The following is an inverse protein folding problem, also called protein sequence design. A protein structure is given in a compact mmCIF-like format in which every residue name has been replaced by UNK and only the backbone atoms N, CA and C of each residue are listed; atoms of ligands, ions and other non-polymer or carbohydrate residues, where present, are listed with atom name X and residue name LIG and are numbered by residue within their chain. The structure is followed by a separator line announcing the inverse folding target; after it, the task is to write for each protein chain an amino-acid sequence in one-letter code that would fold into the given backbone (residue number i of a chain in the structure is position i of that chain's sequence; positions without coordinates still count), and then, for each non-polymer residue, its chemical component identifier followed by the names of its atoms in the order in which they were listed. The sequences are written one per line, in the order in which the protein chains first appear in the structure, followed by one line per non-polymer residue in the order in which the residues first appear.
data_IF_145799121292
#
_entry.id   IF_145799121292
#
_cell.length_a   1.000
_cell.length_b   1.000
_cell.length_c   1.000
_cell.angle_alpha   90.00
_cell.angle_beta   90.00
_cell.angle_gamma   90.00
#
_symmetry.space_group_name_H-M   'P 1'
#
loop_
_entity.id
_entity.type
_entity.pdbx_description
1 polymer ?
#
# COMPACT_ATOMS: atom_id res chain seq x y z
N UNK A 1 -31.75 -51.50 -48.16
CA UNK A 1 -31.75 -51.81 -46.19
C UNK A 1 -30.07 -52.08 -46.18
N UNK A 2 -29.33 -50.85 -45.61
CA UNK A 2 -28.13 -50.73 -44.80
C UNK A 2 -27.82 -48.85 -44.42
N UNK A 3 -28.02 -48.35 -44.03
CA UNK A 3 -27.78 -48.29 -42.38
C UNK A 3 -25.98 -47.95 -42.20
N UNK A 4 -25.89 -46.76 -41.90
CA UNK A 4 -24.24 -46.33 -41.30
C UNK A 4 -23.46 -45.40 -41.98
N UNK A 5 -22.73 -43.76 -41.44
CA UNK A 5 -22.74 -43.79 -40.48
C UNK A 5 -22.45 -42.21 -40.62
N UNK A 6 -22.76 -41.56 -38.62
CA UNK A 6 -22.65 -40.44 -38.74
C UNK A 6 -20.89 -40.01 -38.74
N UNK A 7 -20.88 -38.50 -38.89
CA UNK A 7 -19.43 -38.44 -38.38
C UNK A 7 -19.94 -36.51 -38.11
N UNK A 8 -20.10 -36.74 -36.50
CA UNK A 8 -20.21 -35.34 -35.93
C UNK A 8 -19.01 -34.85 -35.85
N UNK A 9 -19.05 -33.28 -36.41
CA UNK A 9 -17.55 -32.65 -35.64
C UNK A 9 -17.71 -31.75 -34.75
N UNK A 10 -17.05 -32.18 -33.65
CA UNK A 10 -16.96 -31.93 -32.48
C UNK A 10 -15.59 -30.66 -32.02
N UNK A 11 -15.98 -29.31 -32.49
CA UNK A 11 -14.92 -28.73 -32.89
C UNK A 11 -14.42 -28.57 -30.95
N UNK A 12 -13.52 -29.09 -30.46
CA UNK A 12 -12.51 -28.90 -29.09
C UNK A 12 -12.06 -27.48 -29.56
N UNK A 13 -12.71 -26.51 -28.66
CA UNK A 13 -12.01 -25.23 -28.43
C UNK A 13 -11.13 -25.37 -27.48
N UNK A 14 -9.89 -26.01 -27.43
CA UNK A 14 -9.15 -25.47 -26.71
C UNK A 14 -8.57 -23.98 -26.37
N UNK A 15 -9.38 -23.70 -25.01
CA UNK A 15 -8.74 -22.48 -24.34
C UNK A 15 -7.71 -22.45 -23.80
N UNK A 16 -6.53 -22.02 -24.60
CA UNK A 16 -5.55 -22.02 -23.54
C UNK A 16 -5.69 -20.75 -22.63
N UNK A 17 -5.97 -21.13 -21.92
CA UNK A 17 -5.54 -19.74 -20.03
C UNK A 17 -4.28 -19.68 -20.68
N UNK A 18 -3.75 -18.52 -21.07
CA UNK A 18 -2.59 -18.39 -20.89
C UNK A 18 -2.54 -17.78 -18.63
N UNK A 19 -2.08 -18.60 -18.24
CA UNK A 19 -1.79 -17.80 -16.61
C UNK A 19 -1.09 -16.90 -16.94
N UNK A 20 -1.54 -15.62 -16.63
CA UNK A 20 -0.71 -14.22 -16.89
C UNK A 20 0.00 -14.40 -15.36
N UNK A 21 1.24 -14.70 -15.00
CA UNK A 21 1.86 -14.05 -14.21
C UNK A 21 1.64 -12.82 -13.30
N UNK A 22 1.56 -12.96 -12.28
CA UNK A 22 1.75 -11.32 -11.45
C UNK A 22 3.18 -10.75 -11.60
N UNK A 23 3.68 -9.94 -12.05
CA UNK A 23 5.33 -9.19 -11.47
C UNK A 23 5.12 -8.98 -10.55
N UNK A 24 6.59 -8.85 -10.22
CA UNK A 24 6.86 -8.23 -8.50
C UNK A 24 8.04 -7.54 -8.64
N UNK A 25 8.30 -6.07 -8.83
CA UNK A 25 9.20 -5.29 -8.55
C UNK A 25 9.54 -4.77 -7.60
N UNK A 26 10.69 -5.01 -6.92
CA UNK A 26 11.58 -4.94 -5.63
C UNK A 26 11.88 -3.16 -5.87
N UNK A 27 11.33 -1.85 -5.81
CA UNK A 27 11.44 -0.46 -5.75
C UNK A 27 12.70 -0.44 -4.12
N UNK A 28 13.80 0.42 -4.34
CA UNK A 28 14.96 0.27 -3.02
C UNK A 28 15.71 1.42 -3.66
N UNK A 29 16.58 2.07 -2.79
CA UNK A 29 17.60 3.03 -3.09
C UNK A 29 18.56 2.90 -4.00
N UNK A 30 19.31 2.00 -4.28
CA UNK A 30 19.90 1.44 -5.53
C UNK A 30 19.21 1.01 -6.79
N UNK A 31 17.83 0.91 -6.74
CA UNK A 31 17.00 0.31 -7.69
C UNK A 31 15.57 0.88 -7.54
N UNK A 32 15.94 2.22 -8.27
CA UNK A 32 14.34 2.59 -8.33
C UNK A 32 13.22 2.28 -9.54
N UNK A 33 14.03 1.78 -10.42
CA UNK A 33 13.45 1.26 -11.30
C UNK A 33 12.09 1.94 -12.44
N UNK A 34 13.00 3.39 -12.42
CA UNK A 34 11.95 4.52 -13.11
C UNK A 34 10.64 5.06 -11.97
N UNK A 35 10.88 4.72 -10.33
CA UNK A 35 10.46 5.47 -9.46
C UNK A 35 11.32 6.99 -9.21
N UNK A 36 10.49 7.77 -8.50
CA UNK A 36 11.09 9.33 -8.32
C UNK A 36 10.68 9.86 -7.28
N UNK A 37 11.57 9.89 -6.20
CA UNK A 37 11.28 10.51 -4.93
C UNK A 37 11.74 12.35 -5.06
N UNK A 38 10.52 12.74 -4.54
CA UNK A 38 10.59 14.02 -4.54
C UNK A 38 10.13 14.82 -3.29
N UNK A 39 10.74 15.51 -2.58
CA UNK A 39 10.00 16.47 -1.51
C UNK A 39 10.39 17.71 -1.35
N UNK A 40 9.47 19.03 -0.43
CA UNK A 40 9.17 20.08 -0.97
C UNK A 40 9.56 20.42 0.70
N UNK A 41 10.54 21.35 1.16
CA UNK A 41 9.86 21.85 2.58
C UNK A 41 8.92 22.78 2.88
N UNK A 42 8.85 23.75 2.17
CA UNK A 42 7.50 24.62 2.17
C UNK A 42 7.90 25.38 3.43
N UNK A 43 6.85 25.67 4.26
CA UNK A 43 7.51 26.60 4.86
C UNK A 43 7.46 26.19 6.61
N UNK A 44 7.83 24.50 6.40
CA UNK A 44 7.92 23.85 7.64
C UNK A 44 8.81 23.97 8.76
N UNK A 45 9.23 23.71 9.46
CA UNK A 45 10.26 23.97 10.58
C UNK A 45 11.34 23.60 10.10
N UNK A 46 11.34 22.09 9.58
CA UNK A 46 12.20 20.88 9.61
C UNK A 46 12.00 20.48 7.62
N UNK A 47 13.12 20.10 7.26
CA UNK A 47 12.71 19.14 5.85
C UNK A 47 11.97 18.28 6.39
N UNK A 48 10.91 18.12 4.88
CA UNK A 48 10.22 16.40 5.33
C UNK A 48 10.90 15.26 5.22
N UNK A 49 10.63 14.28 5.44
CA UNK A 49 11.27 12.76 5.21
C UNK A 49 10.48 12.43 3.92
N UNK A 50 11.34 11.44 2.96
CA UNK A 50 10.73 10.50 1.92
C UNK A 50 11.88 9.57 1.98
N UNK A 51 11.98 8.19 2.96
CA UNK A 51 12.92 7.48 2.63
C UNK A 51 12.47 6.18 2.72
N UNK A 52 13.55 4.97 2.10
CA UNK A 52 12.91 3.71 2.10
C UNK A 52 13.50 3.40 3.47
N UNK A 53 12.41 2.73 4.55
CA UNK A 53 13.16 2.20 5.51
C UNK A 53 12.60 1.05 5.92
N UNK A 54 12.66 -0.11 7.31
CA UNK A 54 12.36 -1.05 7.75
C UNK A 54 11.08 -1.03 8.01
N UNK A 55 9.98 -1.49 7.43
CA UNK A 55 8.39 -0.83 7.39
C UNK A 55 8.02 -1.49 9.11
N UNK A 56 6.85 -0.31 9.69
CA UNK A 56 6.30 -1.14 10.91
C UNK A 56 5.97 -2.18 10.66
N UNK A 57 5.78 -3.33 11.61
CA UNK A 57 4.77 -4.29 11.89
C UNK A 57 5.01 -5.07 10.91
N UNK A 58 3.99 -6.09 10.03
CA UNK A 58 3.93 -6.65 9.14
C UNK A 58 3.67 -5.86 7.99
N UNK A 59 4.73 -5.99 7.24
CA UNK A 59 4.88 -5.32 5.68
C UNK A 59 3.97 -6.14 5.02
N UNK A 60 3.13 -5.55 4.31
CA UNK A 60 2.10 -6.22 3.33
C UNK A 60 2.84 -7.20 2.03
N UNK A 61 4.07 -6.45 1.63
CA UNK A 61 5.24 -7.12 0.79
C UNK A 61 6.65 -7.13 1.44
N UNK A 62 7.76 -8.06 1.36
CA UNK A 62 8.58 -7.45 1.92
C UNK A 62 9.17 -7.54 3.15
N UNK A 63 9.84 -6.84 3.89
CA UNK A 63 10.03 -6.10 5.05
C UNK A 63 10.16 -4.64 5.29
N UNK A 64 10.62 -3.85 4.05
CA UNK A 64 10.57 -2.66 4.21
C UNK A 64 9.05 -1.96 3.69
N UNK A 65 9.61 0.02 3.36
CA UNK A 65 8.34 0.49 3.66
C UNK A 65 8.73 2.05 2.99
N UNK A 66 8.39 2.75 2.32
CA UNK A 66 8.30 4.33 1.78
C UNK A 66 8.48 4.99 2.86
N UNK A 67 8.76 5.27 4.04
CA UNK A 67 8.46 6.72 4.71
C UNK A 67 8.28 7.75 4.44
N UNK A 68 7.13 8.44 4.95
CA UNK A 68 6.93 10.11 4.61
C UNK A 68 6.31 10.57 5.64
N UNK A 69 6.83 11.96 5.85
CA UNK A 69 7.01 12.71 7.20
C UNK A 69 6.73 13.73 6.14
N UNK A 70 5.56 15.04 7.16
CA UNK A 70 5.93 16.20 6.94
C UNK A 70 5.68 16.86 8.10
N UNK A 71 6.23 18.10 8.31
CA UNK A 71 6.29 19.22 9.42
C UNK A 71 5.10 19.80 9.64
N UNK A 72 5.09 20.45 10.75
CA UNK A 72 3.63 21.20 10.70
C UNK A 72 4.01 22.55 10.05
N UNK A 73 3.02 22.93 8.95
CA UNK A 73 3.11 23.83 8.39
C UNK A 73 1.19 24.82 7.52
N UNK A 74 1.16 25.80 7.88
CA UNK A 74 -0.27 26.13 7.43
C UNK A 74 -0.57 27.12 6.12
N UNK A 75 0.97 27.09 6.00
CA UNK A 75 1.45 28.43 4.96
C UNK A 75 1.53 28.01 3.16
N UNK A 76 1.72 28.44 2.39
CA UNK A 76 2.23 28.10 1.48
C UNK A 76 3.69 28.53 1.12
N UNK A 77 4.57 27.81 0.26
CA UNK A 77 4.35 26.92 0.12
C UNK A 77 4.19 26.21 1.21
N UNK A 78 3.62 24.21 1.12
CA UNK A 78 3.46 23.73 1.90
C UNK A 78 4.45 22.44 1.85
N UNK A 79 4.95 22.09 3.13
CA UNK A 79 5.90 20.75 2.77
C UNK A 79 5.19 19.46 2.04
N UNK A 80 5.77 18.54 1.25
CA UNK A 80 5.33 17.81 0.61
C UNK A 80 6.16 16.52 0.52
N UNK A 81 5.79 15.28 0.15
CA UNK A 81 6.51 14.01 0.18
C UNK A 81 5.48 13.37 -0.99
N UNK A 82 6.33 13.05 -1.96
CA UNK A 82 6.25 12.37 -3.43
C UNK A 82 6.93 10.79 -3.47
N UNK A 83 6.84 9.70 -3.98
CA UNK A 83 6.84 9.10 -4.83
C UNK A 83 6.26 8.65 -6.11
N UNK A 84 6.96 8.51 -7.19
CA UNK A 84 6.38 8.56 -8.45
C UNK A 84 6.67 7.73 -9.50
N UNK A 85 6.05 7.22 -10.64
CA UNK A 85 6.51 6.25 -11.59
C UNK A 85 5.68 7.55 -13.08
N UNK A 86 6.74 7.43 -14.73
CA UNK A 86 5.86 7.72 -15.55
C UNK A 86 6.39 6.08 -16.46
N UNK A 87 5.67 4.79 -15.84
CA UNK A 87 6.12 3.63 -16.61
C UNK A 87 4.74 3.34 -17.19
N UNK A 88 3.40 4.09 -16.63
CA UNK A 88 2.16 4.10 -17.34
C UNK A 88 1.66 4.93 -17.96
N UNK A 89 2.81 5.95 -18.74
CA UNK A 89 2.45 7.23 -19.65
C UNK A 89 1.85 6.63 -20.66
N UNK A 90 1.03 6.95 -21.01
CA UNK A 90 0.30 6.97 -22.74
C UNK A 90 -0.61 5.32 -22.26
N UNK A 91 -1.04 5.13 -21.20
CA UNK A 91 -1.77 3.84 -20.80
C UNK A 91 -3.07 4.63 -20.87
N UNK A 92 -4.05 4.03 -21.36
CA UNK A 92 -5.47 4.41 -21.50
C UNK A 92 -6.04 4.10 -19.52
N UNK A 93 -6.98 4.92 -19.43
CA UNK A 93 -7.65 4.62 -17.75
C UNK A 93 -8.60 3.31 -17.57
N UNK A 94 -9.36 3.21 -18.91
CA UNK A 94 -10.29 2.06 -19.12
C UNK A 94 -9.14 0.84 -19.22
N UNK A 95 -7.99 0.85 -19.59
CA UNK A 95 -6.97 -0.63 -19.49
C UNK A 95 -6.67 -0.56 -18.34
N UNK A 96 -6.69 -0.17 -17.14
CA UNK A 96 -6.37 -0.29 -15.92
C UNK A 96 -7.71 -1.55 -15.19
N UNK A 97 -6.67 -2.35 -14.92
CA UNK A 97 -8.19 -3.40 -14.49
C UNK A 97 -7.45 -3.46 -13.19
N UNK A 98 -6.75 -3.58 -12.50
CA UNK A 98 -6.67 -3.54 -10.96
C UNK A 98 -5.83 -2.36 -10.37
N UNK A 99 -6.12 -1.57 -9.33
CA UNK A 99 -5.48 -0.42 -9.09
C UNK A 99 -5.40 -0.51 -7.47
N UNK A 100 -4.42 -0.94 -6.91
CA UNK A 100 -5.21 -0.92 -4.75
C UNK A 100 -3.17 -0.36 -4.46
N UNK A 101 -3.15 0.19 -3.44
CA UNK A 101 -2.08 0.36 -2.35
C UNK A 101 -1.88 -0.03 -1.26
N UNK A 102 -0.88 0.39 -0.46
CA UNK A 102 -1.11 -0.15 0.68
C UNK A 102 -0.15 0.96 1.87
N UNK A 103 -1.11 1.50 3.03
CA UNK A 103 -0.40 2.46 3.68
C UNK A 103 -0.70 2.35 5.10
N UNK A 104 0.57 2.62 6.15
CA UNK A 104 0.29 2.95 7.43
C UNK A 104 0.62 3.70 7.95
N UNK A 105 -0.43 4.09 8.62
CA UNK A 105 -0.39 5.51 9.74
C UNK A 105 0.02 5.67 10.67
N UNK A 106 1.07 6.30 11.73
CA UNK A 106 1.71 5.93 12.70
C UNK A 106 0.78 7.12 13.60
N UNK A 107 0.95 8.85 12.26
CA UNK A 107 0.32 9.89 13.54
C UNK A 107 -0.32 10.70 12.38
N UNK A 108 -1.34 11.31 12.70
CA UNK A 108 -1.93 13.06 11.85
C UNK A 108 -2.06 14.07 12.96
N UNK A 109 -2.15 15.07 13.14
CA UNK A 109 -2.18 16.07 14.09
C UNK A 109 -3.88 16.62 13.80
N UNK A 110 -4.32 16.20 12.02
CA UNK A 110 -5.67 16.64 12.28
C UNK A 110 -6.54 15.62 11.69
N UNK A 111 -7.86 15.74 12.17
CA UNK A 111 -9.17 15.07 11.56
C UNK A 111 -8.90 15.04 10.30
N UNK A 112 -8.47 16.46 9.84
CA UNK A 112 -8.83 16.25 7.96
C UNK A 112 -7.49 15.48 7.18
N UNK A 113 -5.98 15.20 8.15
CA UNK A 113 -4.92 14.70 7.35
C UNK A 113 -5.22 13.15 6.92
N UNK A 114 -4.61 12.98 5.87
CA UNK A 114 -5.13 11.95 4.79
C UNK A 114 -3.71 10.67 5.07
N UNK A 115 -3.96 9.74 5.22
CA UNK A 115 -3.36 8.85 4.85
C UNK A 115 -2.34 9.18 2.99
N UNK A 116 -0.90 8.74 2.81
CA UNK A 116 -0.62 9.17 1.76
C UNK A 116 -1.80 8.84 0.92
N UNK A 117 -1.90 9.95 -0.27
CA UNK A 117 -2.79 9.43 -0.90
C UNK A 117 -2.09 9.29 -2.33
N UNK A 118 -2.76 8.65 -3.65
CA UNK A 118 -2.66 8.63 -4.89
C UNK A 118 -2.92 9.74 -5.96
N UNK A 119 -2.24 10.19 -6.56
CA UNK A 119 -2.12 11.63 -7.16
C UNK A 119 -1.56 10.96 -9.05
N UNK A 120 -2.79 10.85 -10.30
CA UNK A 120 -2.72 10.66 -11.26
C UNK A 120 -3.13 12.32 -12.12
N UNK A 121 -1.85 12.07 -13.17
CA UNK A 121 -2.31 12.63 -14.02
C UNK A 121 -2.23 12.45 -15.02
N UNK A 122 -3.31 12.79 -15.84
CA UNK A 122 -3.89 12.56 -17.66
C UNK A 122 -4.32 13.58 -18.62
N UNK A 123 -4.36 12.95 -19.35
CA UNK A 123 -4.89 13.91 -20.95
C UNK A 123 -6.24 13.92 -20.20
N UNK A 124 -7.30 14.91 -21.39
CA UNK A 124 -8.42 15.43 -21.39
C UNK A 124 -9.38 14.13 -22.27
N UNK A 125 -8.51 13.38 -23.05
CA UNK A 125 -8.91 12.44 -24.34
C UNK A 125 -9.05 13.03 -25.41
N UNK A 126 -9.11 14.36 -25.51
CA UNK A 126 -9.32 15.21 -26.66
C UNK A 126 -8.29 16.47 -26.95
N UNK A 127 -8.25 17.23 -25.70
CA UNK A 127 -7.89 18.55 -25.91
C UNK A 127 -6.01 18.43 -25.51
N UNK A 128 -5.52 18.21 -25.31
CA UNK A 128 -4.24 17.82 -24.49
C UNK A 128 -4.16 18.23 -23.19
N UNK A 129 -5.45 19.32 -22.93
CA UNK A 129 -5.61 19.43 -21.47
C UNK A 129 -5.41 18.24 -20.09
N UNK A 130 -4.23 18.80 -19.85
CA UNK A 130 -3.45 18.00 -18.27
C UNK A 130 -4.87 17.91 -17.48
N UNK A 131 -5.09 17.14 -16.54
CA UNK A 131 -6.47 16.69 -15.53
C UNK A 131 -5.49 16.05 -14.42
N UNK A 132 -5.59 16.32 -13.38
CA UNK A 132 -5.12 15.88 -11.88
C UNK A 132 -6.18 15.56 -11.40
N UNK A 133 -6.06 14.31 -10.89
CA UNK A 133 -6.97 13.62 -10.18
C UNK A 133 -6.59 13.10 -8.59
N UNK A 134 -7.13 13.03 -7.69
CA UNK A 134 -6.71 12.83 -6.49
C UNK A 134 -7.31 11.58 -6.13
N UNK A 135 -7.18 10.84 -5.58
CA UNK A 135 -7.61 9.32 -4.24
C UNK A 135 -7.40 9.72 -2.81
N UNK A 136 -8.70 10.14 -2.13
CA UNK A 136 -8.68 10.12 -0.84
C UNK A 136 -8.97 8.84 0.01
N UNK A 137 -7.78 8.15 0.48
CA UNK A 137 -8.37 6.63 1.37
C UNK A 137 -9.19 7.20 2.81
N UNK A 138 -9.23 8.28 3.26
CA UNK A 138 -10.26 8.25 4.22
C UNK A 138 -11.57 8.98 3.77
N UNK A 139 -11.85 8.70 2.56
CA UNK A 139 -12.92 9.97 2.05
C UNK A 139 -12.61 11.34 2.22
N UNK A 140 -12.99 12.62 1.78
CA UNK A 140 -12.88 13.75 1.44
C UNK A 140 -12.47 14.86 3.18
N UNK A 141 -12.96 14.27 3.43
CA UNK A 141 -12.73 14.88 5.32
C UNK A 141 -11.66 13.89 6.02
N UNK A 142 -11.38 13.22 5.67
CA UNK A 142 -10.40 12.41 6.47
C UNK A 142 -10.81 11.16 7.78
N UNK A 143 -12.08 11.07 7.64
CA UNK A 143 -12.49 10.71 8.71
C UNK A 143 -13.05 8.94 8.53
N UNK A 144 -13.36 8.56 7.03
CA UNK A 144 -13.78 7.38 7.06
C UNK A 144 -12.34 6.35 7.20
N UNK A 145 -13.46 4.98 7.78
CA UNK A 145 -11.74 4.00 7.60
C UNK A 145 -10.60 4.75 8.46
N UNK A 146 -10.84 5.09 9.23
CA UNK A 146 -9.38 5.55 9.66
C UNK A 146 -8.49 4.69 10.99
N UNK A 147 -7.77 3.82 10.79
CA UNK A 147 -6.95 2.91 11.30
C UNK A 147 -5.61 3.33 11.39
N UNK A 148 -5.19 3.61 12.83
CA UNK A 148 -3.98 4.05 13.05
C UNK A 148 -2.88 2.58 13.68
N UNK A 149 -1.74 2.70 13.25
CA UNK A 149 -0.67 1.50 13.52
C UNK A 149 -1.02 0.11 13.09
N UNK A 150 -1.77 0.27 11.88
CA UNK A 150 -2.28 -0.66 11.19
C UNK A 150 -1.82 -0.70 9.47
N UNK A 151 -1.45 -1.28 8.94
CA UNK A 151 -1.63 -1.65 7.30
C UNK A 151 -2.79 -1.69 6.78
N UNK A 152 -3.15 -0.73 5.73
CA UNK A 152 -4.78 -0.80 5.10
C UNK A 152 -4.41 -0.93 3.80
N UNK A 153 -5.28 -1.87 3.09
CA UNK A 153 -5.50 -1.96 1.49
C UNK A 153 -6.40 -0.90 1.49
N UNK A 154 -6.06 -0.09 0.20
CA UNK A 154 -7.06 0.87 -0.64
C UNK A 154 -7.37 0.61 -2.15
N UNK A 155 -8.11 -0.43 -2.54
CA UNK A 155 -8.69 -0.43 -3.85
C UNK A 155 -9.24 0.75 -4.48
N UNK A 156 -8.55 1.28 -5.28
CA UNK A 156 -9.10 2.99 -6.44
C UNK A 156 -9.82 2.83 -6.95
N UNK A 157 -10.40 1.51 -7.14
CA UNK A 157 -11.48 1.22 -8.50
C UNK A 157 -12.47 0.51 -7.28
N UNK A 158 -12.19 0.87 -6.09
CA UNK A 158 -13.86 0.13 -5.43
C UNK A 158 -14.75 1.42 -5.63
N UNK A 159 -16.13 0.63 -6.03
CA UNK A 159 -17.48 1.41 -5.60
C UNK A 159 -17.68 2.58 -5.38
N UNK A 160 -17.14 2.58 -3.96
CA UNK A 160 -16.91 3.70 -2.82
C UNK A 160 -15.90 4.19 -2.84
N UNK A 161 -15.17 3.98 -3.60
CA UNK A 161 -13.93 4.93 -3.96
C UNK A 161 -14.30 6.35 -3.92
N UNK A 162 -13.26 7.08 -3.51
CA UNK A 162 -13.02 9.10 -3.56
C UNK A 162 -12.55 9.30 -4.22
N UNK A 163 -12.40 9.82 -5.41
CA UNK A 163 -11.59 10.23 -6.17
C UNK A 163 -12.14 12.03 -6.23
N UNK A 164 -11.04 12.91 -6.57
CA UNK A 164 -11.57 14.22 -7.25
C UNK A 164 -10.45 14.84 -7.46
N UNK A 165 -11.29 15.53 -8.94
CA UNK A 165 -10.51 16.54 -9.87
C UNK A 165 -10.33 17.66 -9.02
N UNK A 166 -8.28 18.12 -8.90
CA UNK A 166 -8.10 18.88 -8.67
C UNK A 166 -7.73 20.08 -9.54
N UNK A 167 -7.72 21.67 -9.15
CA UNK A 167 -7.35 22.62 -9.95
C UNK A 167 -8.22 22.78 -10.77
N UNK A 168 -9.90 22.75 -10.55
CA UNK A 168 -11.03 22.61 -11.53
C UNK A 168 -12.09 23.96 -11.01
N UNK A 169 -13.10 24.73 -11.62
CA UNK A 169 -13.96 25.34 -11.41
C UNK A 169 -15.20 24.66 -11.04
N UNK A 170 -15.12 23.14 -11.53
CA UNK A 170 -16.00 22.45 -11.42
C UNK A 170 -16.94 22.15 -10.58
N UNK A 171 -18.47 22.71 -10.62
CA UNK A 171 -19.10 21.51 -9.35
C UNK A 171 -19.44 19.98 -9.49
N UNK A 172 -19.27 19.46 -10.51
CA UNK A 172 -18.82 17.64 -10.29
C UNK A 172 -17.66 17.77 -10.55
N UNK A 173 -16.75 17.61 -9.62
CA UNK A 173 -15.19 16.96 -9.38
C UNK A 173 -14.84 16.35 -8.43
N UNK A 174 -16.11 15.54 -8.15
CA UNK A 174 -15.42 14.24 -7.34
C UNK A 174 -16.47 12.92 -8.08
N UNK A 175 -16.15 11.53 -8.00
CA UNK A 175 -16.31 10.78 -7.65
C UNK A 175 -15.96 9.12 -7.88
N UNK A 176 -16.31 8.20 -8.32
CA UNK A 176 -15.21 6.99 -7.78
C UNK A 176 -14.53 6.78 -8.98
N UNK A 177 -13.53 5.51 -9.65
CA UNK A 177 -12.82 5.18 -10.69
C UNK A 177 -13.57 5.17 -11.92
N UNK A 178 -15.04 5.06 -12.06
CA UNK A 178 -15.90 4.85 -12.95
C UNK A 178 -16.00 6.28 -13.65
N UNK A 179 -16.56 7.47 -12.57
CA UNK A 179 -16.64 8.94 -12.94
C UNK A 179 -15.19 9.26 -13.27
N UNK A 180 -14.09 8.71 -12.64
CA UNK A 180 -12.63 9.13 -13.20
C UNK A 180 -12.86 8.82 -15.04
N UNK A 181 -12.83 7.34 -15.26
CA UNK A 181 -12.47 6.82 -16.35
C UNK A 181 -13.84 7.81 -17.12
N UNK A 182 -14.87 7.64 -17.12
CA UNK A 182 -15.92 8.93 -17.90
C UNK A 182 -15.65 10.14 -17.85
N UNK A 183 -14.99 10.68 -17.11
CA UNK A 183 -15.01 12.30 -17.04
C UNK A 183 -14.93 13.11 -18.23
N UNK A 184 -13.83 13.11 -18.57
CA UNK A 184 -13.30 13.32 -20.06
C UNK A 184 -13.29 12.47 -21.24
N UNK A 185 -13.11 11.30 -20.89
CA UNK A 185 -12.50 10.21 -22.03
C UNK A 185 -14.56 9.67 -22.81
N UNK A 186 -14.19 9.47 -23.76
CA UNK A 186 -15.08 8.73 -24.81
C UNK A 186 -14.34 7.22 -25.22
N UNK A 187 -15.08 6.50 -25.76
CA UNK A 187 -14.71 5.23 -26.09
C UNK A 187 -13.88 5.17 -27.37
N UNK A 188 -13.73 6.01 -28.26
CA UNK A 188 -12.68 6.87 -28.99
C UNK A 188 -11.34 7.38 -29.13
N UNK A 189 -12.02 7.92 -27.83
CA UNK A 189 -10.75 9.04 -26.63
C UNK A 189 -10.72 9.20 -25.20
N UNK A 190 -10.40 7.69 -25.04
CA UNK A 190 -10.26 7.67 -23.71
C UNK A 190 -9.20 8.36 -22.80
N UNK A 191 -9.37 9.01 -21.94
CA UNK A 191 -8.25 9.71 -21.09
C UNK A 191 -6.76 8.74 -21.38
N UNK A 192 -5.44 9.01 -21.01
CA UNK A 192 -4.58 8.60 -20.90
C UNK A 192 -4.10 9.33 -19.45
N UNK A 193 -2.97 8.10 -19.19
CA UNK A 193 -1.84 8.70 -18.21
C UNK A 193 -0.66 9.53 -18.72
N UNK A 194 -0.46 10.82 -18.22
CA UNK A 194 0.74 11.45 -18.77
C UNK A 194 1.71 11.72 -17.81
N UNK A 195 2.86 12.32 -18.59
CA UNK A 195 3.74 12.47 -18.29
C UNK A 195 3.41 14.35 -17.91
N UNK A 196 3.43 14.71 -16.50
CA UNK A 196 2.85 15.98 -16.30
C UNK A 196 4.61 17.25 -16.35
N UNK A 197 4.49 18.28 -16.15
CA UNK A 197 5.78 18.55 -16.18
C UNK A 197 5.85 18.97 -14.72
N UNK A 198 7.66 19.17 -14.53
CA UNK A 198 7.87 19.01 -13.01
C UNK A 198 7.55 20.57 -12.68
N UNK A 199 7.31 20.76 -11.51
CA UNK A 199 6.46 21.32 -10.90
C UNK A 199 5.86 21.12 -9.80
N UNK A 200 4.86 22.78 -8.85
CA UNK A 200 4.42 22.43 -8.27
C UNK A 200 3.24 22.41 -8.43
N UNK A 201 2.02 22.76 -7.68
CA UNK A 201 0.64 22.80 -7.50
C UNK A 201 0.30 24.18 -8.46
N UNK A 202 -0.63 23.75 -8.68
CA UNK A 202 -1.45 24.33 -10.44
C UNK A 202 -0.14 23.92 -11.29
N UNK A 203 0.93 24.01 -11.45
CA UNK A 203 2.10 24.08 -12.48
C UNK A 203 2.66 22.34 -12.61
N UNK A 204 2.26 21.89 -11.99
CA UNK A 204 3.37 20.11 -12.35
C UNK A 204 3.34 19.06 -11.00
N UNK A 205 3.95 18.54 -11.17
CA UNK A 205 4.35 17.70 -9.34
C UNK A 205 6.09 17.72 -9.53
N UNK A 206 5.81 17.30 -8.59
CA UNK A 206 8.06 17.07 -7.73
C UNK A 206 8.51 16.44 -8.36
N UNK A 207 7.78 15.28 -8.89
CA UNK A 207 8.23 14.39 -9.48
C UNK A 207 8.23 14.27 -10.82
N UNK A 208 7.34 14.87 -11.81
CA UNK A 208 7.13 14.99 -12.97
C UNK A 208 6.93 13.86 -13.49
N UNK A 209 6.25 12.68 -12.52
CA UNK A 209 5.65 11.41 -13.12
C UNK A 209 3.86 11.46 -12.97
N UNK A 210 3.42 10.58 -14.27
CA UNK A 210 1.86 10.32 -14.41
C UNK A 210 1.25 9.87 -13.10
N UNK A 211 1.96 8.90 -12.57
CA UNK A 211 1.48 8.01 -11.38
C UNK A 211 2.31 8.53 -10.08
N UNK A 212 1.52 9.28 -9.08
CA UNK A 212 2.46 9.62 -7.61
C UNK A 212 1.37 9.16 -6.66
N UNK A 213 2.08 8.94 -5.33
CA UNK A 213 1.86 8.27 -3.98
C UNK A 213 2.78 9.61 -3.43
N UNK A 214 1.58 10.31 -2.64
CA UNK A 214 1.95 11.85 -1.66
C UNK A 214 1.93 12.07 -0.52
N UNK A 215 1.85 12.67 0.62
CA UNK A 215 1.78 13.93 1.26
C UNK A 215 1.41 15.25 0.93
N UNK A 216 0.31 15.36 1.13
CA UNK A 216 0.46 16.98 1.01
C UNK A 216 -0.89 17.67 0.29
N UNK A 217 -1.09 18.47 0.65
CA UNK A 217 -2.33 19.34 -0.06
C UNK A 217 -1.35 20.06 -1.29
N UNK A 218 -2.22 20.70 -2.34
CA UNK A 218 -1.94 21.41 -3.14
C UNK A 218 -1.52 22.53 -2.67
N UNK A 219 -2.67 23.54 -1.96
CA UNK A 219 -2.11 24.51 -1.14
C UNK A 219 -2.91 24.84 0.13
N UNK A 220 -2.31 25.93 0.47
CA UNK A 220 -2.61 25.90 2.49
C UNK A 220 -4.48 26.15 2.24
N UNK A 221 -4.70 27.21 1.82
CA UNK A 221 -5.86 27.20 1.16
C UNK A 221 -6.70 27.63 0.78
N UNK A 222 -7.99 26.91 0.16
CA UNK A 222 -8.66 26.49 -1.47
C UNK A 222 -10.25 26.91 -1.02
N UNK A 223 -10.99 27.42 -1.31
CA UNK A 223 -12.52 27.70 -1.75
C UNK A 223 -13.20 26.39 -1.38
N UNK A 224 -13.02 25.64 -1.76
CA UNK A 224 -13.44 23.95 -1.92
C UNK A 224 -13.62 23.46 -0.58
N UNK A 225 -12.01 23.60 0.37
CA UNK A 225 -11.22 23.01 1.38
C UNK A 225 -11.14 23.90 2.91
N UNK A 226 -11.46 24.71 2.81
CA UNK A 226 -11.34 25.67 3.46
C UNK A 226 -9.24 25.56 4.04
N UNK A 227 -9.48 25.27 5.27
CA UNK A 227 -7.79 25.15 5.65
C UNK A 227 -7.14 23.51 5.25
N UNK A 228 -7.00 23.60 3.77
CA UNK A 228 -6.59 22.26 3.09
C UNK A 228 -4.83 22.28 3.77
N UNK A 229 -4.26 23.12 3.98
CA UNK A 229 -2.88 22.47 5.01
C UNK A 229 -3.26 21.32 5.83
N UNK A 230 -4.46 21.51 6.02
CA UNK A 230 -4.20 20.13 7.46
C UNK A 230 -4.77 18.65 6.90
N UNK A 231 -4.44 18.78 5.83
CA UNK A 231 -4.31 17.22 5.11
C UNK A 231 -3.07 16.92 4.96
N UNK A 232 -1.88 17.51 5.27
CA UNK A 232 -0.41 17.45 4.98
C UNK A 232 0.43 17.55 5.78
N UNK A 233 -0.29 18.39 7.26
CA UNK A 233 0.46 18.69 8.24
C UNK A 233 1.00 18.02 9.11
N UNK A 234 2.14 17.89 9.67
CA UNK A 234 2.28 16.60 10.81
C UNK A 234 2.02 15.13 10.51
N UNK A 235 2.22 14.94 9.51
CA UNK A 235 1.93 13.11 9.33
C UNK A 235 2.93 12.63 8.93
N UNK A 236 2.73 11.19 9.70
CA UNK A 236 4.01 10.17 9.64
C UNK A 236 3.28 9.08 9.08
N UNK A 237 3.78 8.49 7.85
CA UNK A 237 3.20 7.17 7.37
C UNK A 237 4.32 6.64 6.65
N UNK A 238 3.52 5.47 6.00
CA UNK A 238 4.11 4.74 5.15
C UNK A 238 3.42 4.27 4.06
N UNK A 239 4.05 3.57 3.22
CA UNK A 239 3.71 3.06 2.01
C UNK A 239 4.53 1.75 1.65
N UNK A 240 3.98 0.65 1.75
CA UNK A 240 4.65 -0.37 1.26
C UNK A 240 4.38 -1.38 0.05
N UNK A 241 3.16 -1.20 -0.47
CA UNK A 241 2.61 -2.13 -1.85
C UNK A 241 2.11 -1.04 -2.77
N UNK A 242 2.28 -1.21 -4.30
CA UNK A 242 1.22 -1.03 -5.35
C UNK A 242 1.21 -1.85 -6.35
N UNK A 243 -0.47 -2.04 -6.57
CA UNK A 243 -0.60 -3.31 -7.38
C UNK A 243 -1.66 -2.25 -8.68
N UNK A 244 -0.89 -3.02 -9.87
CA UNK A 244 -1.79 -2.36 -10.66
C UNK A 244 -1.44 -3.09 -11.83
N UNK A 245 -2.92 -3.10 -12.29
CA UNK A 245 -3.01 -3.90 -13.60
C UNK A 245 -3.76 -3.68 -14.85
N UNK A 246 -2.80 -3.75 -15.84
CA UNK A 246 -3.44 -2.94 -17.39
C UNK A 246 -3.34 -4.62 -17.93
N UNK A 247 -4.43 -4.02 -18.86
CA UNK A 247 -5.20 -5.32 -19.53
C UNK A 247 -5.12 -5.99 -19.09
N UNK A 248 -5.22 -6.80 -17.65
CA UNK A 248 -5.63 -7.66 -17.47
C UNK A 248 -4.12 -8.35 -16.37
N UNK A 249 -2.98 -8.12 -16.71
CA UNK A 249 -1.63 -8.21 -16.74
C UNK A 249 -1.33 -7.10 -14.84
N UNK A 250 -1.37 -7.66 -14.17
CA UNK A 250 -0.75 -7.63 -12.73
C UNK A 250 0.71 -7.14 -12.61
N UNK A 251 1.40 -5.62 -12.24
CA UNK A 251 2.32 -5.53 -11.79
C UNK A 251 2.07 -5.12 -10.40
N UNK A 252 3.00 -5.19 -9.53
CA UNK A 252 3.44 -5.11 -7.84
C UNK A 252 4.91 -4.94 -8.04
N UNK A 253 4.30 -3.44 -6.93
CA UNK A 253 5.67 -2.92 -6.72
C UNK A 253 5.56 -2.41 -4.91
N UNK A 254 7.50 -3.37 -4.90
CA UNK A 254 7.51 -3.86 -3.58
C UNK A 254 8.40 -2.75 -3.00
N UNK A 255 8.29 -1.59 -2.06
CA UNK A 255 8.79 -0.81 -1.82
C UNK A 255 9.46 -1.30 -0.57
N UNK A 256 11.33 -1.78 -0.53
CA UNK A 256 11.94 -2.19 0.02
C UNK A 256 12.92 -1.65 0.64
N UNK A 257 13.64 -1.67 1.95
CA UNK A 257 15.04 -1.23 2.16
C UNK A 257 16.31 -1.85 2.03
N UNK A 258 16.78 -1.26 1.57
CA UNK A 258 18.40 -2.35 1.26
C UNK A 258 19.21 -1.99 2.78
N UNK A 259 18.85 -1.83 4.24
CA UNK A 259 19.85 -2.02 5.09
C UNK A 259 19.89 -3.34 5.72
N UNK A 260 20.68 -3.44 6.45
CA UNK A 260 20.18 -5.31 7.03
C UNK A 260 18.78 -5.09 7.22
N UNK A 261 18.49 -6.17 6.96
CA UNK A 261 17.24 -6.51 7.87
C UNK A 261 17.00 -6.43 9.46
N UNK A 262 15.77 -6.29 9.95
CA UNK A 262 15.62 -5.64 10.91
C UNK A 262 15.95 -6.96 12.04
N UNK A 263 17.52 -6.67 13.11
CA UNK A 263 17.84 -7.66 13.64
C UNK A 263 16.57 -8.80 14.36
N UNK A 264 16.90 -10.05 14.31
CA UNK A 264 16.25 -11.00 14.56
C UNK A 264 16.56 -11.47 16.31
N UNK A 265 15.82 -10.97 17.27
CA UNK A 265 16.30 -11.68 18.47
C UNK A 265 15.13 -13.19 18.96
N UNK A 266 15.85 -13.84 19.26
CA UNK A 266 15.52 -14.87 19.97
C UNK A 266 14.88 -14.79 21.56
N UNK A 267 13.67 -14.80 21.89
CA UNK A 267 12.88 -14.88 22.97
C UNK A 267 12.34 -15.61 23.59
N UNK A 268 12.24 -15.84 24.97
CA UNK A 268 11.54 -17.00 25.48
C UNK A 268 9.73 -16.37 25.50
N UNK A 269 8.83 -16.73 25.94
CA UNK A 269 7.29 -16.09 25.68
C UNK A 269 7.25 -15.28 27.08
N UNK A 270 7.57 -15.91 28.31
CA UNK A 270 7.93 -14.97 29.53
C UNK A 270 8.33 -13.48 28.63
N UNK A 271 8.96 -13.27 28.30
CA UNK A 271 10.02 -11.59 27.76
C UNK A 271 8.70 -11.21 27.02
N UNK A 272 8.09 -11.77 26.05
CA UNK A 272 7.09 -11.03 25.23
C UNK A 272 6.13 -10.12 26.24
N UNK A 273 5.86 -10.51 27.45
CA UNK A 273 5.36 -10.10 28.27
C UNK A 273 5.70 -8.73 29.57
N UNK A 274 7.12 -8.52 28.84
CA UNK A 274 7.90 -6.96 29.59
C UNK A 274 7.60 -6.44 28.51
N UNK A 275 7.65 -4.40 29.50
CA UNK A 275 7.09 -3.60 29.18
C UNK A 275 8.20 -3.08 27.95
N UNK A 276 9.46 -3.11 27.80
CA UNK A 276 10.01 -3.22 26.95
C UNK A 276 9.39 -3.43 25.53
N UNK A 277 8.58 -4.72 25.21
CA UNK A 277 8.51 -5.35 23.95
C UNK A 277 7.25 -4.18 22.92
N UNK A 278 6.79 -2.69 24.14
CA UNK A 278 5.77 -2.18 23.54
C UNK A 278 6.80 -1.20 22.90
N UNK A 279 7.72 -1.22 22.64
CA UNK A 279 9.03 -0.09 22.24
C UNK A 279 9.52 -1.53 21.04
N UNK A 280 9.91 -2.01 21.53
CA UNK A 280 10.81 -3.08 20.89
C UNK A 280 9.95 -3.61 19.38
N UNK A 281 8.71 -3.85 19.58
CA UNK A 281 7.95 -4.64 18.45
C UNK A 281 7.90 -3.72 17.06
N UNK A 282 8.03 -2.53 17.31
CA UNK A 282 7.92 -1.37 16.08
C UNK A 282 9.52 -1.23 15.80
N UNK A 283 10.26 -2.12 16.01
CA UNK A 283 11.82 -2.06 15.32
C UNK A 283 12.81 -3.32 15.25
N UNK A 284 12.13 -4.56 15.45
CA UNK A 284 12.70 -6.16 15.53
C UNK A 284 12.01 -7.06 14.57
N UNK A 285 12.37 -7.84 14.56
CA UNK A 285 11.77 -9.36 14.49
C UNK A 285 11.75 -10.13 15.88
N UNK A 286 11.24 -10.79 16.32
CA UNK A 286 11.64 -12.15 17.30
C UNK A 286 11.61 -13.45 16.78
N UNK A 287 12.24 -14.23 17.29
CA UNK A 287 11.65 -15.57 16.68
C UNK A 287 11.80 -16.07 18.26
N UNK A 288 11.06 -17.21 18.28
CA UNK A 288 10.11 -18.06 18.99
C UNK A 288 10.13 -19.32 18.54
N UNK A 289 10.14 -20.09 20.15
CA UNK A 289 10.46 -21.14 19.98
C UNK A 289 9.39 -22.53 20.96
N UNK A 290 9.03 -23.30 20.86
CA UNK A 290 8.16 -24.01 21.42
C UNK A 290 7.16 -25.48 21.04
N UNK A 291 6.51 -25.81 21.67
CA UNK A 291 6.06 -27.00 21.43
C UNK A 291 4.27 -26.30 20.75
N UNK A 292 4.21 -27.21 19.47
CA UNK A 292 2.65 -26.31 19.17
C UNK A 292 1.27 -27.18 20.44
N UNK A 293 0.78 -26.07 20.57
CA UNK A 293 -0.50 -26.68 21.36
C UNK A 293 -1.51 -27.53 19.87
N UNK A 294 -2.54 -28.44 21.07
CA UNK A 294 -3.70 -28.65 20.43
C UNK A 294 -4.82 -27.47 20.62
N UNK A 295 -4.79 -26.95 21.36
CA UNK A 295 -5.03 -25.79 21.87
C UNK A 295 -4.99 -24.68 21.14
N UNK A 296 -6.30 -24.00 20.06
CA UNK A 296 -5.96 -23.00 19.57
C UNK A 296 -5.35 -23.05 18.29
N UNK A 297 -5.11 -24.09 17.81
CA UNK A 297 -4.75 -24.94 16.49
C UNK A 297 -5.86 -24.43 15.27
N UNK A 298 -5.79 -24.11 14.20
CA UNK A 298 -6.41 -23.94 12.95
C UNK A 298 -5.35 -23.38 11.63
N UNK A 299 -6.08 -23.74 10.91
CA UNK A 299 -5.56 -23.67 9.19
C UNK A 299 -4.47 -21.49 9.05
N UNK A 300 -4.62 -21.22 9.85
CA UNK A 300 -4.14 -19.92 10.19
C UNK A 300 -3.32 -19.45 11.27
N UNK A 301 -3.54 -20.14 12.08
CA UNK A 301 -2.99 -19.52 13.38
C UNK A 301 -2.29 -20.61 14.73
N UNK A 302 -1.65 -21.29 15.78
CA UNK A 302 -1.39 -22.13 17.01
C UNK A 302 -1.02 -21.44 17.89
N UNK A 303 -1.09 -21.64 18.87
CA UNK A 303 -0.49 -21.50 20.27
C UNK A 303 0.66 -22.34 20.55
N UNK A 304 1.66 -21.08 20.29
CA UNK A 304 3.32 -21.91 20.79
C UNK A 304 3.81 -21.71 22.73
N UNK A 305 3.69 -23.01 22.85
CA UNK A 305 4.51 -23.22 24.41
C UNK A 305 5.92 -23.44 24.11
N UNK A 306 6.62 -22.21 24.96
CA UNK A 306 8.21 -22.40 25.19
C UNK A 306 8.44 -23.16 26.87
N UNK A 307 7.34 -23.70 27.29
CA UNK A 307 7.81 -24.13 28.89
C UNK A 307 7.55 -22.72 29.86
N UNK A 308 7.85 -21.66 29.30
CA UNK A 308 8.14 -20.32 30.45
C UNK A 308 7.17 -19.14 30.02
N UNK A 309 6.56 -19.51 30.45
CA UNK A 309 5.44 -18.05 30.41
C UNK A 309 3.85 -18.53 29.73
N UNK A 310 3.25 -17.51 29.52
CA UNK A 310 1.81 -17.96 29.06
C UNK A 310 2.05 -18.25 27.61
N UNK A 311 1.99 -19.35 26.80
CA UNK A 311 1.74 -19.60 25.17
C UNK A 311 1.50 -18.41 24.64
N UNK A 312 2.08 -18.26 23.33
CA UNK A 312 1.61 -16.89 22.38
C UNK A 312 1.17 -17.40 21.14
N UNK A 313 0.25 -16.87 20.51
CA UNK A 313 -0.17 -16.86 19.41
C UNK A 313 0.72 -16.82 18.62
N UNK A 314 1.50 -18.08 17.68
CA UNK A 314 1.69 -17.74 16.28
C UNK A 314 0.63 -17.48 14.91
N UNK A 315 0.42 -16.49 14.00
CA UNK A 315 -0.29 -16.16 12.91
C UNK A 315 0.01 -16.11 11.59
N UNK A 316 -0.21 -17.34 11.24
CA UNK A 316 0.63 -17.40 9.83
C UNK A 316 -0.19 -17.87 8.79
N UNK A 317 -0.59 -17.70 7.76
CA UNK A 317 -1.87 -18.24 7.11
C UNK A 317 -1.20 -19.42 6.11
N UNK A 318 -1.79 -20.80 6.23
CA UNK A 318 -1.00 -22.12 5.86
C UNK A 318 0.34 -22.23 6.14
N UNK A 319 0.01 -22.31 7.49
CA UNK A 319 1.58 -22.80 7.95
C UNK A 319 1.85 -24.32 8.70
N UNK A 320 3.52 -25.20 7.67
CA UNK A 320 3.35 -26.30 7.62
C UNK A 320 2.85 -27.23 9.24
N UNK A 321 2.85 -26.59 10.31
CA UNK A 321 3.13 -27.09 11.56
C UNK A 321 1.76 -27.74 12.06
N UNK A 322 2.42 -28.71 12.70
CA UNK A 322 0.99 -29.92 13.63
C UNK A 322 0.87 -29.69 15.27
N UNK A 323 -0.29 -30.21 15.53
CA UNK A 323 -0.13 -30.16 17.35
C UNK A 323 1.06 -30.85 17.59
N UNK A 324 1.87 -31.19 18.68
CA UNK A 324 2.93 -31.43 19.34
C UNK A 324 4.17 -31.53 18.95
N UNK A 325 4.36 -30.53 17.32
CA UNK A 325 5.48 -30.18 16.93
C UNK A 325 6.27 -29.38 17.62
N UNK A 326 7.58 -29.59 17.74
CA UNK A 326 8.28 -28.67 18.10
C UNK A 326 9.16 -27.94 17.04
N UNK A 327 8.66 -26.25 16.86
CA UNK A 327 8.75 -25.36 16.15
C UNK A 327 9.72 -24.19 16.63
N UNK A 328 10.16 -23.41 15.56
CA UNK A 328 10.50 -21.86 15.34
C UNK A 328 9.63 -21.05 14.80
N UNK A 329 9.16 -19.72 15.33
CA UNK A 329 8.80 -18.95 14.45
C UNK A 329 9.29 -17.46 14.63
N UNK A 330 9.03 -16.93 13.61
CA UNK A 330 10.28 -15.52 12.78
C UNK A 330 9.33 -14.73 12.52
N UNK A 331 8.76 -13.20 13.17
CA UNK A 331 8.24 -12.26 12.92
C UNK A 331 7.60 -10.92 14.10
N UNK A 332 6.86 -10.16 13.58
CA UNK A 332 6.45 -9.02 14.19
C UNK A 332 5.46 -9.42 15.40
N UNK A 333 5.61 -8.80 16.49
CA UNK A 333 4.88 -9.76 18.04
C UNK A 333 3.89 -8.16 18.03
N UNK A 334 2.67 -8.55 17.72
CA UNK A 334 1.08 -7.77 18.26
C UNK A 334 0.85 -7.97 19.69
N UNK A 335 1.08 -6.80 20.23
CA UNK A 335 0.84 -7.12 21.69
C UNK A 335 -0.74 -6.55 22.32
N UNK A 336 -1.24 -5.65 21.20
CA UNK A 336 -3.07 -5.74 21.81
C UNK A 336 -3.60 -6.81 21.61
N UNK A 337 -3.40 -8.06 21.10
CA UNK A 337 -3.76 -9.44 21.48
C UNK A 337 -3.24 -10.14 22.55
N UNK A 338 -4.57 -11.11 23.24
CA UNK A 338 -4.58 -12.18 24.36
C UNK A 338 -4.92 -13.25 23.68
N UNK A 339 -3.74 -14.65 24.07
CA UNK A 339 -2.31 -14.03 24.27
C UNK A 339 -2.28 -12.95 23.26
N UNK A 340 -0.42 -12.24 23.41
CA UNK A 340 0.11 -11.36 22.34
C UNK A 340 0.17 -12.32 20.99
N UNK A 341 0.17 -11.80 19.99
CA UNK A 341 0.34 -12.84 18.45
C UNK A 341 1.64 -12.15 17.78
N UNK A 342 2.57 -13.45 17.68
CA UNK A 342 3.60 -13.20 16.50
C UNK A 342 2.61 -13.60 14.93
N UNK A 343 3.13 -12.30 14.28
CA UNK A 343 2.22 -12.48 13.19
C UNK A 343 3.73 -12.71 12.10
N UNK A 344 3.66 -13.89 11.87
CA UNK A 344 4.45 -14.12 10.32
C UNK A 344 4.12 -14.77 9.38
N UNK A 345 4.66 -15.56 8.39
CA UNK A 345 4.36 -16.10 7.07
C UNK A 345 4.88 -17.21 7.60
N UNK A 346 4.33 -18.28 6.01
CA UNK A 346 5.07 -19.70 6.34
C UNK A 346 6.24 -20.11 6.43
N UNK A 347 6.86 -19.44 5.54
CA UNK A 347 7.84 -19.52 5.06
C UNK A 347 8.91 -19.13 6.29
N UNK A 348 8.60 -18.92 7.20
CA UNK A 348 9.35 -18.22 8.63
C UNK A 348 9.20 -18.99 9.60
N UNK A 349 8.41 -20.20 9.21
CA UNK A 349 8.25 -21.08 10.50
C UNK A 349 9.07 -22.43 10.15
N UNK A 350 9.40 -23.10 10.90
CA UNK A 350 10.44 -24.25 10.83
C UNK A 350 10.19 -25.18 11.84
N UNK A 351 9.47 -26.53 11.29
CA UNK A 351 9.46 -27.68 12.23
C UNK A 351 11.02 -28.12 12.40
N UNK A 352 11.37 -28.01 13.96
CA UNK A 352 12.61 -28.47 14.66
C UNK A 352 12.52 -29.75 15.35
N UNK A 353 11.19 -30.38 15.49
CA UNK A 353 11.12 -31.84 15.76
C UNK A 353 9.51 -32.11 15.40
N UNK A 354 9.22 -33.21 15.06
CA UNK A 354 8.18 -33.74 14.77
C UNK A 354 7.28 -33.54 15.97
#
# INVERSE_FOLDING_TARGET
MRRLCLALNVLAIILATCIVCADTEVIYPPFLRGWIVASQQGTGSWPPIGAFVVGPGLTPAGSGSFHMQTPYSHSDPLPKVYIGTNRYAGVALRDITSFKFWTYVHHREYDAGQPPMVEIFTDSGTTSQMRRFVFYPWGKDGNQNVQFDTWQEWDLMASDGHWELIGTSSTNYMGNWDWVKSRYGDANHPMKLIKPPLGDYITGVLTGAGINIKIGSGQAVDSRYGAWWQQSCQIDAYVDKLTIGVNGQETTYDFEYTGPPPPVFGISNRVIYDPIMQIAKDWWQFKIWGTVLEEGFGPESFLLDDGFGAPIRVYAYMHPAQPGNFVSATGAVDLSTTPPTLRTTAVNIKILAP
#
